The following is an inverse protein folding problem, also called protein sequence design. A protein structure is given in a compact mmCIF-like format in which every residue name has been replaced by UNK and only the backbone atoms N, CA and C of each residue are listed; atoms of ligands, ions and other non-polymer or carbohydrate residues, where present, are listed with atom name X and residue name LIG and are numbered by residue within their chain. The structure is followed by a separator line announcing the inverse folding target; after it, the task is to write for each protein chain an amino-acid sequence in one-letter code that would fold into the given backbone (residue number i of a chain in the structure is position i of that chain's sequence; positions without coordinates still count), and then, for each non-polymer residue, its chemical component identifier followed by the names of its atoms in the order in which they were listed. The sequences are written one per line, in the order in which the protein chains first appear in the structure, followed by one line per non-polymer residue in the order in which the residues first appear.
data_IF_989883801083
#
_entry.id   IF_989883801083
#
_cell.length_a   1.000
_cell.length_b   1.000
_cell.length_c   1.000
_cell.angle_alpha   90.00
_cell.angle_beta   90.00
_cell.angle_gamma   90.00
#
_symmetry.space_group_name_H-M   'P 1'
#
loop_
_entity.id
_entity.type
_entity.pdbx_description
1 polymer ?
#
# COMPACT_ATOMS: atom_id res chain seq x y z
N UNK A 1 100.34 15.68 -13.38
CA UNK A 1 99.08 15.90 -14.49
C UNK A 1 97.65 15.01 -14.00
N UNK A 2 97.00 16.07 -13.96
CA UNK A 2 95.92 15.38 -13.66
C UNK A 2 95.18 14.18 -14.67
N UNK A 3 94.44 13.00 -13.66
CA UNK A 3 93.60 12.67 -14.14
C UNK A 3 92.65 12.11 -13.03
N UNK A 4 91.53 12.59 -13.42
CA UNK A 4 90.05 12.12 -12.84
C UNK A 4 88.98 10.62 -12.75
N UNK A 5 89.22 10.37 -11.69
CA UNK A 5 88.20 9.28 -10.98
C UNK A 5 86.45 9.85 -11.03
N UNK A 6 86.09 9.65 -12.21
CA UNK A 6 84.36 9.63 -12.17
C UNK A 6 83.97 8.44 -11.55
N UNK A 7 83.39 8.63 -10.46
CA UNK A 7 82.24 7.27 -9.94
C UNK A 7 81.07 7.24 -11.30
N UNK A 8 81.03 5.86 -12.11
CA UNK A 8 79.75 5.92 -12.42
C UNK A 8 78.43 5.30 -11.67
N UNK A 9 77.60 6.37 -10.92
CA UNK A 9 76.39 6.24 -10.45
C UNK A 9 75.45 5.88 -11.87
N UNK A 10 75.25 4.33 -11.80
CA UNK A 10 74.09 3.90 -12.92
C UNK A 10 72.80 4.46 -11.82
N UNK A 11 72.36 5.62 -12.57
CA UNK A 11 70.52 5.73 -11.91
C UNK A 11 69.67 5.40 -12.89
N UNK A 12 69.02 4.17 -12.26
CA UNK A 12 68.51 3.06 -13.42
C UNK A 12 66.83 4.15 -12.99
N UNK A 13 66.33 4.88 -14.30
CA UNK A 13 64.93 5.56 -13.94
C UNK A 13 63.75 4.18 -13.48
N UNK A 14 63.69 4.29 -11.90
CA UNK A 14 62.31 3.92 -11.59
C UNK A 14 61.29 4.49 -12.13
N UNK A 15 60.90 4.08 -13.55
CA UNK A 15 59.18 4.34 -13.56
C UNK A 15 58.46 3.82 -12.66
N UNK A 16 57.93 5.01 -11.88
CA UNK A 16 56.65 4.42 -11.34
C UNK A 16 55.44 4.64 -11.94
N UNK A 17 55.25 3.40 -12.76
CA UNK A 17 53.70 2.95 -13.01
C UNK A 17 52.89 3.37 -11.87
N UNK A 18 52.20 4.39 -11.50
CA UNK A 18 51.17 4.44 -11.36
C UNK A 18 50.11 3.93 -11.57
N UNK A 19 49.92 2.95 -11.10
CA UNK A 19 48.44 2.40 -11.62
C UNK A 19 47.34 3.55 -11.09
N UNK A 20 46.66 4.12 -11.58
CA UNK A 20 45.63 5.02 -11.70
C UNK A 20 44.53 3.78 -11.60
N UNK A 21 44.02 3.18 -10.63
CA UNK A 21 42.59 2.50 -10.55
C UNK A 21 41.58 3.44 -10.28
N UNK A 22 40.87 3.62 -12.01
CA UNK A 22 40.13 4.05 -12.49
C UNK A 22 39.04 3.28 -11.79
N UNK A 23 38.92 2.67 -10.40
CA UNK A 23 37.58 2.37 -9.83
C UNK A 23 36.50 3.05 -10.90
N UNK A 24 35.66 2.46 -11.73
CA UNK A 24 34.48 2.61 -11.94
C UNK A 24 33.63 2.92 -10.76
N UNK A 25 32.93 3.85 -10.42
CA UNK A 25 31.91 3.67 -9.11
C UNK A 25 31.41 2.79 -10.10
N UNK A 26 30.70 1.48 -9.32
CA UNK A 26 29.98 1.08 -9.60
C UNK A 26 28.67 1.74 -8.77
N UNK A 27 27.80 2.57 -10.05
CA UNK A 27 26.75 2.61 -9.17
C UNK A 27 26.20 1.82 -9.65
N UNK A 28 25.70 0.83 -8.46
CA UNK A 28 25.42 0.28 -7.82
C UNK A 28 23.53 0.69 -7.85
N UNK A 29 23.10 0.82 -9.38
CA UNK A 29 21.68 1.41 -9.27
C UNK A 29 20.88 0.27 -8.54
N UNK A 30 21.07 0.44 -7.53
CA UNK A 30 19.88 -0.39 -6.33
C UNK A 30 18.72 -0.29 -6.98
N UNK A 31 18.63 -1.43 -7.49
CA UNK A 31 17.09 -1.93 -7.84
C UNK A 31 16.05 -1.45 -7.43
N UNK A 32 14.95 -1.02 -7.66
CA UNK A 32 14.06 -0.67 -6.79
C UNK A 32 13.21 -1.83 -5.83
N UNK A 33 12.98 -2.05 -4.63
CA UNK A 33 13.14 -3.67 -4.19
C UNK A 33 11.11 -3.78 -4.58
N UNK A 34 10.64 -4.29 -4.45
CA UNK A 34 9.24 -4.90 -4.79
C UNK A 34 8.51 -4.73 -3.08
N UNK A 35 7.90 -3.94 -3.07
CA UNK A 35 6.91 -3.44 -1.96
C UNK A 35 5.45 -4.66 -1.69
N UNK A 36 5.47 -5.21 -0.97
CA UNK A 36 4.01 -5.98 -0.86
C UNK A 36 3.92 -5.85 0.43
N UNK A 37 2.60 -5.53 0.59
CA UNK A 37 2.12 -5.48 2.04
C UNK A 37 0.46 -6.27 2.15
N UNK A 38 0.80 -7.34 2.87
CA UNK A 38 -0.26 -7.90 3.48
C UNK A 38 -1.12 -7.71 4.72
N UNK A 39 -2.20 -7.28 4.27
CA UNK A 39 -2.93 -6.87 5.78
C UNK A 39 -4.35 -7.66 6.04
N UNK A 40 -4.22 -7.96 7.26
CA UNK A 40 -5.40 -9.01 7.91
C UNK A 40 -6.67 -7.83 8.43
N UNK A 41 -7.79 -8.15 8.60
CA UNK A 41 -8.42 -7.29 8.89
C UNK A 41 -9.16 -7.81 9.79
N UNK A 42 -9.51 -7.50 11.14
CA UNK A 42 -9.74 -7.99 12.53
C UNK A 42 -9.47 -8.66 13.35
N UNK A 43 -8.07 -9.04 12.37
CA UNK A 43 -6.45 -9.91 13.19
C UNK A 43 -6.11 -9.10 14.40
N UNK A 44 -6.47 -9.45 15.33
CA UNK A 44 -6.05 -9.76 16.92
C UNK A 44 -4.45 -10.24 16.67
N UNK A 45 -3.81 -9.45 17.79
CA UNK A 45 -1.96 -9.78 18.26
C UNK A 45 -2.01 -11.14 18.81
N UNK A 46 -2.62 -11.83 18.99
CA UNK A 46 -3.32 -13.37 19.64
C UNK A 46 -3.79 -14.37 18.63
N UNK A 47 -4.25 -14.01 17.68
CA UNK A 47 -4.93 -14.94 16.52
C UNK A 47 -3.12 -15.23 15.50
N UNK A 48 -2.38 -14.52 15.86
CA UNK A 48 -0.76 -15.09 14.93
C UNK A 48 -0.33 -16.15 15.94
N UNK A 49 0.38 -16.96 15.29
CA UNK A 49 0.40 -18.22 16.33
C UNK A 49 2.25 -18.39 16.67
N UNK A 50 2.26 -17.48 15.88
CA UNK A 50 3.83 -16.69 16.30
C UNK A 50 4.36 -16.07 17.49
N UNK A 51 3.00 -15.27 18.39
CA UNK A 51 2.73 -14.60 18.99
C UNK A 51 2.25 -15.63 20.41
N UNK A 52 1.28 -16.49 20.35
CA UNK A 52 0.87 -17.09 20.99
C UNK A 52 1.32 -18.62 21.15
N UNK A 53 2.07 -18.69 20.42
CA UNK A 53 2.97 -20.07 20.51
C UNK A 53 1.60 -21.53 20.40
N UNK A 54 0.88 -21.36 19.52
CA UNK A 54 0.02 -22.20 19.50
C UNK A 54 -1.46 -22.60 20.47
N UNK A 55 -1.62 -21.34 21.43
CA UNK A 55 -2.32 -21.40 22.86
C UNK A 55 -3.79 -21.29 22.41
N UNK A 56 -3.89 -20.87 20.66
CA UNK A 56 -5.21 -20.81 20.33
C UNK A 56 -6.00 -22.07 19.67
N UNK A 57 -5.22 -23.20 19.48
CA UNK A 57 -5.69 -24.48 18.86
C UNK A 57 -5.30 -24.17 17.77
N UNK A 58 -4.80 -23.52 16.79
CA UNK A 58 -4.55 -23.31 15.41
C UNK A 58 -3.09 -22.90 15.34
N UNK A 59 -2.94 -23.23 13.81
CA UNK A 59 -1.28 -22.35 13.72
C UNK A 59 -1.42 -21.96 12.12
N UNK A 60 -0.42 -20.56 11.80
CA UNK A 60 -0.33 -19.90 10.82
C UNK A 60 0.84 -19.81 10.20
N UNK A 61 0.96 -21.25 9.92
CA UNK A 61 2.75 -21.23 9.44
C UNK A 61 3.69 -20.46 8.54
N UNK A 62 2.70 -20.07 7.50
CA UNK A 62 3.30 -19.24 6.29
C UNK A 62 3.63 -18.27 7.33
N UNK A 63 2.94 -17.64 8.10
CA UNK A 63 2.81 -16.41 8.76
C UNK A 63 4.49 -16.64 9.74
N UNK A 64 3.92 -17.68 10.81
CA UNK A 64 5.38 -17.74 11.50
C UNK A 64 6.25 -17.70 10.64
N UNK A 65 6.42 -18.61 9.50
CA UNK A 65 7.66 -18.50 8.38
C UNK A 65 8.39 -17.05 8.45
N UNK A 66 7.37 -16.34 8.12
CA UNK A 66 7.59 -14.94 7.52
C UNK A 66 8.55 -13.92 8.84
N UNK A 67 7.65 -14.02 10.32
CA UNK A 67 8.05 -13.95 11.55
C UNK A 67 9.97 -14.48 11.94
N UNK A 68 9.93 -15.99 11.43
CA UNK A 68 10.94 -16.33 11.90
C UNK A 68 12.10 -15.85 10.89
N UNK A 69 11.87 -15.77 9.67
CA UNK A 69 12.74 -15.51 8.50
C UNK A 69 13.33 -14.10 8.35
N UNK A 70 12.35 -13.03 8.90
CA UNK A 70 12.13 -11.57 8.92
C UNK A 70 12.41 -11.19 10.29
N UNK A 71 11.80 -9.64 10.12
CA UNK A 71 11.25 -9.18 11.76
C UNK A 71 9.93 -9.25 11.98
N UNK A 72 10.06 -9.37 13.19
CA UNK A 72 8.56 -9.97 13.73
C UNK A 72 8.61 -8.37 15.16
N UNK A 73 7.54 -7.53 15.46
CA UNK A 73 7.63 -6.98 16.33
C UNK A 73 6.83 -6.57 17.34
N UNK A 74 7.19 -6.73 18.68
CA UNK A 74 6.58 -6.96 19.75
C UNK A 74 5.50 -6.60 20.31
N UNK A 75 5.87 -4.76 19.58
CA UNK A 75 5.09 -3.56 20.27
C UNK A 75 4.65 -2.95 18.16
N UNK A 76 3.18 -2.68 18.58
CA UNK A 76 3.28 -2.18 17.12
C UNK A 76 1.79 -1.96 17.40
N UNK A 77 1.27 -0.37 16.95
CA UNK A 77 -0.45 0.18 17.16
C UNK A 77 -0.74 0.34 16.13
N UNK A 78 -2.41 0.23 16.04
CA UNK A 78 -3.15 0.75 14.42
C UNK A 78 -4.23 1.54 15.52
N UNK A 79 -5.06 2.52 14.44
CA UNK A 79 -6.59 2.76 14.84
C UNK A 79 -7.56 1.55 14.90
N UNK A 80 -8.52 2.26 16.05
CA UNK A 80 -9.47 1.22 16.32
C UNK A 80 -10.99 1.06 15.98
N UNK A 81 -10.90 1.28 14.44
CA UNK A 81 -11.39 1.49 13.24
C UNK A 81 -11.14 1.18 11.74
N UNK A 82 -11.39 0.16 10.90
CA UNK A 82 -11.09 -0.18 9.61
C UNK A 82 -10.65 1.28 9.03
N UNK A 83 -12.06 2.34 8.64
CA UNK A 83 -11.60 3.39 8.03
C UNK A 83 -10.27 3.98 8.76
N UNK A 84 -10.48 4.26 9.89
CA UNK A 84 -9.39 5.26 10.62
C UNK A 84 -7.97 4.50 10.17
N UNK A 85 -7.84 3.38 10.84
CA UNK A 85 -6.46 2.50 10.47
C UNK A 85 -5.75 2.45 9.14
N UNK A 86 -6.87 1.81 8.50
CA UNK A 86 -6.42 2.07 6.79
C UNK A 86 -6.05 3.14 6.14
N UNK A 87 -6.46 4.49 6.81
CA UNK A 87 -6.31 5.65 6.12
C UNK A 87 -4.97 6.18 6.44
N UNK A 88 -4.41 6.05 7.93
CA UNK A 88 -3.58 6.13 8.60
C UNK A 88 -2.09 5.90 8.29
N UNK A 89 -2.60 4.59 8.44
CA UNK A 89 -1.30 3.71 7.32
C UNK A 89 -1.31 4.10 5.80
N UNK A 90 -2.50 4.02 4.94
CA UNK A 90 -1.78 4.77 3.69
C UNK A 90 -1.74 5.94 3.36
N UNK A 91 -2.23 7.03 4.28
CA UNK A 91 -1.57 8.32 4.30
C UNK A 91 -0.08 8.70 5.27
N UNK A 92 -0.11 7.60 6.14
CA UNK A 92 1.01 8.28 7.09
C UNK A 92 1.07 9.16 8.10
N UNK A 93 -0.65 9.55 8.09
CA UNK A 93 -1.02 10.80 8.95
C UNK A 93 -1.96 10.23 9.87
N UNK A 94 -2.40 10.74 11.01
CA UNK A 94 -3.52 10.45 11.84
C UNK A 94 -4.70 10.65 11.20
N UNK A 95 -6.17 10.17 11.46
CA UNK A 95 -6.91 10.02 10.67
C UNK A 95 -7.53 11.59 10.50
N UNK A 96 -7.53 12.19 11.93
CA UNK A 96 -8.36 13.51 12.10
C UNK A 96 -7.98 14.60 10.98
N UNK A 97 -6.66 14.35 10.09
CA UNK A 97 -5.90 15.47 8.89
C UNK A 97 -6.95 15.03 8.04
N UNK A 98 -7.12 14.04 7.45
CA UNK A 98 -7.70 13.44 6.52
C UNK A 98 -9.32 13.80 6.58
N UNK A 99 -9.73 13.49 7.70
CA UNK A 99 -11.51 13.02 7.94
C UNK A 99 -12.08 12.18 8.40
N UNK A 100 -10.76 11.03 7.89
CA UNK A 100 -11.46 9.38 7.60
C UNK A 100 -11.46 9.03 9.26
N UNK A 101 -11.99 9.13 9.97
CA UNK A 101 -12.42 8.95 11.73
C UNK A 101 -13.49 7.73 11.56
N UNK A 102 -14.48 7.91 10.85
CA UNK A 102 -15.67 7.27 10.67
C UNK A 102 -16.18 6.32 9.85
N UNK A 103 -16.52 5.19 9.51
CA UNK A 103 -17.04 4.94 8.39
C UNK A 103 -18.35 5.14 7.45
N UNK A 104 -18.26 5.69 6.27
CA UNK A 104 -19.12 6.49 5.66
C UNK A 104 -20.17 5.01 5.31
N UNK A 105 -21.35 5.16 4.78
CA UNK A 105 -22.29 4.82 4.59
C UNK A 105 -22.33 4.75 3.02
N UNK A 106 -22.90 3.43 2.26
CA UNK A 106 -22.85 3.50 1.11
C UNK A 106 -23.52 4.99 0.32
N UNK A 107 -23.14 5.59 -0.48
CA UNK A 107 -22.87 6.77 -1.63
C UNK A 107 -22.82 8.32 -0.59
N UNK A 108 -22.03 8.24 0.40
CA UNK A 108 -21.23 9.41 1.46
C UNK A 108 -20.46 10.37 0.99
N UNK A 109 -20.44 11.09 1.29
CA UNK A 109 -19.38 12.43 0.53
C UNK A 109 -18.23 11.95 1.35
N UNK A 110 -18.04 11.34 2.04
CA UNK A 110 -16.54 11.46 3.21
C UNK A 110 -15.73 10.07 2.22
N UNK A 111 -14.89 10.57 2.30
CA UNK A 111 -13.46 10.24 1.47
C UNK A 111 -12.28 10.59 1.23
N UNK A 112 -11.43 10.00 0.30
CA UNK A 112 -10.40 10.78 0.27
C UNK A 112 -10.28 12.12 -0.65
N UNK A 113 -9.59 13.13 -0.29
CA UNK A 113 -10.29 14.09 -1.41
C UNK A 113 -8.58 14.26 -2.64
N UNK A 114 -8.67 14.82 -3.27
CA UNK A 114 -7.70 15.36 -4.26
C UNK A 114 -6.55 15.80 -3.97
N UNK A 115 -6.48 16.31 -2.56
CA UNK A 115 -5.09 16.85 -1.89
C UNK A 115 -4.62 16.11 -0.84
N UNK A 116 -5.00 14.81 -1.06
CA UNK A 116 -4.53 13.45 0.04
C UNK A 116 -3.49 13.05 -0.49
N UNK A 117 -2.20 12.71 -0.11
CA UNK A 117 -1.47 12.58 -0.34
C UNK A 117 -1.22 11.29 -0.02
N UNK A 118 -1.10 9.67 -0.52
CA UNK A 118 -0.86 8.50 -0.13
C UNK A 118 0.35 8.01 -0.85
N UNK A 119 0.58 6.74 -0.03
CA UNK A 119 2.05 6.13 -0.21
C UNK A 119 1.94 5.42 -2.18
N UNK A 120 0.55 5.15 -2.24
CA UNK A 120 0.83 4.97 -4.01
C UNK A 120 1.17 5.72 -4.49
N UNK A 121 0.70 7.51 -3.82
CA UNK A 121 1.02 8.46 -4.67
C UNK A 121 2.54 8.50 -5.01
N UNK A 122 2.56 8.21 -3.43
CA UNK A 122 4.10 9.01 -3.57
C UNK A 122 5.44 7.54 -4.35
N UNK A 123 4.94 6.51 -3.88
CA UNK A 123 5.45 5.54 -5.03
C UNK A 123 5.42 5.28 -6.40
N UNK A 124 4.10 5.75 -6.93
CA UNK A 124 3.84 5.98 -8.31
C UNK A 124 5.22 6.97 -9.09
N UNK A 125 5.34 8.25 -8.17
CA UNK A 125 6.37 9.06 -8.49
C UNK A 125 7.29 8.50 -8.86
N UNK A 126 7.51 7.58 -7.68
CA UNK A 126 9.34 7.12 -8.18
C UNK A 126 9.29 5.79 -9.23
N UNK A 127 8.16 5.91 -9.82
CA UNK A 127 8.03 4.48 -11.18
C UNK A 127 7.79 3.57 -10.88
N UNK A 128 7.10 3.07 -9.90
CA UNK A 128 6.35 1.86 -9.20
C UNK A 128 5.21 1.62 -10.16
N UNK A 129 5.17 0.61 -10.51
CA UNK A 129 4.07 -0.18 -10.61
C UNK A 129 3.02 -0.32 -9.41
N UNK A 130 1.68 0.29 -9.01
CA UNK A 130 0.90 0.13 -7.77
C UNK A 130 -0.45 -0.43 -7.80
N UNK A 131 -0.53 -1.23 -6.85
CA UNK A 131 -1.91 -1.98 -6.88
C UNK A 131 -2.82 -1.92 -5.28
N UNK A 132 -3.67 -2.07 -5.45
CA UNK A 132 -4.74 -3.06 -4.50
C UNK A 132 -5.97 -3.37 -4.49
N UNK A 133 -5.50 -4.57 -3.55
CA UNK A 133 -6.40 -5.97 -3.77
C UNK A 133 -7.35 -6.09 -2.42
N UNK A 134 -8.43 -6.43 -2.69
CA UNK A 134 -9.11 -6.66 -1.22
C UNK A 134 -9.92 -5.65 -1.19
N UNK A 135 -10.23 -5.53 0.25
CA UNK A 135 -11.17 -4.55 1.14
C UNK A 135 -10.05 -3.25 0.96
N UNK A 136 -10.96 -1.98 0.46
CA UNK A 136 -10.54 -0.86 0.46
C UNK A 136 -11.51 0.20 1.76
N UNK A 137 -12.24 1.04 2.15
CA UNK A 137 -13.21 1.49 3.14
C UNK A 137 -12.54 2.64 3.08
N UNK A 138 -12.52 3.62 2.35
CA UNK A 138 -11.89 4.66 2.31
C UNK A 138 -12.72 6.23 1.54
N UNK A 139 -14.22 4.94 1.59
CA UNK A 139 -14.87 6.23 0.29
C UNK A 139 -15.74 4.99 -0.58
N UNK A 140 -16.74 5.80 -0.96
CA UNK A 140 -17.58 4.96 -1.76
C UNK A 140 -17.37 5.29 -3.31
N UNK A 141 -17.59 6.78 -3.34
CA UNK A 141 -17.92 7.86 -4.53
C UNK A 141 -16.77 7.58 -5.73
N UNK A 142 -17.33 7.76 -6.93
CA UNK A 142 -15.95 7.17 -7.89
C UNK A 142 -15.02 7.74 -7.70
N UNK A 143 -14.73 9.50 -7.20
CA UNK A 143 -13.71 10.77 -7.12
C UNK A 143 -12.76 9.93 -5.68
N UNK A 144 -13.57 8.83 -4.92
CA UNK A 144 -12.65 8.56 -3.82
C UNK A 144 -11.85 7.07 -4.11
N UNK A 145 -12.15 6.32 -5.24
CA UNK A 145 -11.63 4.83 -5.83
C UNK A 145 -10.23 4.95 -5.15
N UNK A 146 -9.82 4.11 -4.89
CA UNK A 146 -7.87 3.94 -5.24
C UNK A 146 -7.22 4.38 -6.11
N UNK A 147 -8.00 3.94 -7.44
CA UNK A 147 -7.06 4.69 -8.92
C UNK A 147 -7.04 5.92 -8.85
N UNK A 148 -7.91 6.71 -8.64
CA UNK A 148 -7.96 8.12 -8.39
C UNK A 148 -6.73 8.67 -7.43
N UNK A 149 -6.28 7.77 -6.62
CA UNK A 149 -5.58 8.43 -5.25
C UNK A 149 -4.03 7.72 -5.43
N UNK A 150 -3.72 7.33 -6.74
CA UNK A 150 -1.96 6.71 -6.69
C UNK A 150 -2.29 5.30 -7.14
N UNK A 151 -3.18 4.59 -6.86
CA UNK A 151 -3.01 3.06 -7.09
C UNK A 151 -3.27 3.11 -8.83
N UNK A 152 -2.60 2.34 -9.92
CA UNK A 152 -3.00 1.74 -10.94
C UNK A 152 -4.24 1.18 -11.05
N UNK A 153 -4.53 0.15 -10.43
CA UNK A 153 -5.26 -1.23 -10.78
C UNK A 153 -6.22 -1.09 -8.91
N UNK A 154 -6.86 -1.42 -9.05
CA UNK A 154 -8.15 -1.67 -7.99
C UNK A 154 -8.90 -2.96 -8.12
N UNK A 155 -9.02 -3.58 -7.33
CA UNK A 155 -10.05 -4.64 -7.40
C UNK A 155 -10.41 -5.76 -6.40
N UNK A 156 -11.36 -5.19 -5.47
CA UNK A 156 -12.35 -5.74 -4.84
C UNK A 156 -13.49 -5.10 -3.93
N UNK A 157 -13.90 -5.14 -2.85
CA UNK A 157 -15.18 -4.32 -2.19
C UNK A 157 -14.62 -2.87 -1.49
N UNK A 158 -15.16 -1.84 -1.68
CA UNK A 158 -15.62 -0.83 -0.85
C UNK A 158 -16.44 -0.77 1.07
N UNK A 159 -15.81 -1.86 1.33
CA UNK A 159 -17.06 -1.57 2.59
C UNK A 159 -16.47 -2.67 3.45
N UNK A 160 -17.12 -3.04 4.76
CA UNK A 160 -16.76 -4.00 5.70
C UNK A 160 -17.99 -4.84 5.16
N UNK A 161 -17.88 -6.33 5.53
CA UNK A 161 -18.82 -7.01 5.30
C UNK A 161 -20.28 -7.32 5.89
N UNK A 162 -20.66 -6.57 6.90
CA UNK A 162 -22.04 -6.13 7.36
C UNK A 162 -22.58 -5.11 6.43
N UNK A 163 -22.22 -4.52 5.39
CA UNK A 163 -22.45 -3.39 4.96
C UNK A 163 -22.90 -4.33 3.43
N UNK A 164 -22.48 -5.22 3.11
CA UNK A 164 -22.74 -5.94 2.18
C UNK A 164 -23.94 -7.02 3.02
N UNK A 165 -23.91 -7.11 3.85
CA UNK A 165 -25.26 -8.40 4.25
C UNK A 165 -26.21 -7.77 4.58
N UNK A 166 -26.24 -6.13 4.40
CA UNK A 166 -27.47 -5.18 5.11
C UNK A 166 -29.08 -5.97 4.04
N UNK A 167 -28.41 -5.81 2.90
CA UNK A 167 -29.05 -5.95 1.46
C UNK A 167 -30.05 -7.26 1.50
N UNK A 168 -29.69 -8.64 2.75
CA UNK A 168 -29.89 -9.76 2.83
C UNK A 168 -30.94 -9.85 3.88
N UNK A 169 -31.29 -8.76 4.60
CA UNK A 169 -32.00 -9.19 5.55
C UNK A 169 -33.69 -8.75 5.24
N UNK A 170 -34.81 -9.48 6.00
CA UNK A 170 -35.91 -9.67 4.98
C UNK A 170 -36.50 -8.39 5.28
N UNK A 171 -36.08 -7.45 6.51
CA UNK A 171 -36.83 -6.21 6.56
C UNK A 171 -35.94 -5.31 6.09
N UNK A 172 -34.67 -4.91 4.91
CA UNK A 172 -34.27 -4.53 4.05
C UNK A 172 -35.41 -3.96 3.32
N UNK A 173 -35.16 -2.63 3.09
CA UNK A 173 -36.61 -1.84 2.08
C UNK A 173 -36.40 -1.95 1.11
N UNK A 174 -35.49 -2.49 0.42
CA UNK A 174 -34.87 -3.27 -1.13
C UNK A 174 -35.65 -1.96 -2.16
N UNK A 175 -36.83 -2.56 -2.88
CA UNK A 175 -37.74 -2.07 -3.66
C UNK A 175 -38.63 -0.51 -2.85
N UNK A 176 -38.71 -0.09 -1.92
CA UNK A 176 -39.19 0.56 -1.25
C UNK A 176 -38.72 2.14 -2.40
N UNK A 177 -39.83 2.57 -2.65
CA UNK A 177 -39.80 3.76 -3.99
C UNK A 177 -39.62 4.86 -2.74
N UNK A 178 -38.35 6.08 -2.77
CA UNK A 178 -38.38 7.02 -2.17
C UNK A 178 -39.09 8.01 -3.05
N UNK A 179 -39.10 9.47 -2.14
CA UNK A 179 -39.40 9.95 -2.76
C UNK A 179 -39.31 11.37 -4.25
N UNK A 180 -38.23 11.13 -4.17
CA UNK A 180 -37.90 11.26 -5.48
C UNK A 180 -37.39 10.48 -6.92
N UNK A 181 -38.18 9.05 -6.73
CA UNK A 181 -38.80 8.37 -7.11
C UNK A 181 -37.77 6.90 -7.73
N UNK A 182 -36.42 7.20 -6.90
CA UNK A 182 -35.58 5.90 -7.11
C UNK A 182 -36.20 4.52 -5.52
N UNK A 183 -36.02 3.14 -6.01
CA UNK A 183 -35.40 2.59 -4.90
C UNK A 183 -34.77 2.79 -3.69
N UNK A 184 -34.82 2.68 -2.48
CA UNK A 184 -34.09 2.39 -2.11
C UNK A 184 -32.75 1.77 -1.84
N UNK A 185 -32.85 0.47 -2.68
CA UNK A 185 -31.53 -0.29 -3.18
C UNK A 185 -30.83 0.49 -4.35
N UNK A 186 -31.28 1.78 -5.00
CA UNK A 186 -30.57 2.29 -6.25
C UNK A 186 -30.05 3.34 -5.62
N UNK A 187 -30.26 3.59 -4.26
CA UNK A 187 -30.15 5.07 -3.21
C UNK A 187 -28.85 4.78 -2.15
N UNK A 188 -29.25 3.46 -1.38
CA UNK A 188 -28.67 3.14 -0.87
C UNK A 188 -27.82 1.51 -0.70
N UNK A 189 -28.11 1.00 -1.66
CA UNK A 189 -27.10 -0.15 -1.37
C UNK A 189 -25.64 -0.12 -1.33
N UNK A 190 -25.13 -1.08 -1.13
CA UNK A 190 -23.58 -1.18 -1.21
C UNK A 190 -23.06 -1.62 -2.74
N UNK A 191 -21.94 -0.68 -3.21
CA UNK A 191 -21.76 -1.73 -4.22
C UNK A 191 -21.25 -2.74 -4.05
N UNK A 192 -21.32 -3.77 -5.11
CA UNK A 192 -20.62 -5.22 -4.84
C UNK A 192 -19.07 -4.94 -5.72
N UNK A 193 -18.47 -5.88 -5.77
CA UNK A 193 -16.82 -5.94 -6.21
C UNK A 193 -16.48 -5.30 -7.29
N UNK A 194 -15.55 -4.38 -7.44
CA UNK A 194 -15.33 -3.11 -8.36
C UNK A 194 -13.76 -3.46 -8.70
N UNK A 195 -13.36 -3.91 -10.10
CA UNK A 195 -12.55 -3.76 -10.79
C UNK A 195 -12.17 -2.07 -11.56
N UNK A 196 -10.80 -1.61 -11.08
CA UNK A 196 -10.52 -0.03 -11.50
C UNK A 196 -9.29 -0.01 -12.25
N UNK A 197 -8.93 0.97 -12.87
CA UNK A 197 -7.57 1.05 -13.46
C UNK A 197 -7.77 2.82 -13.90
N UNK A 198 -6.70 3.17 -13.35
CA UNK A 198 -6.55 4.29 -13.66
C UNK A 198 -6.29 4.76 -15.38
N UNK A 199 -6.81 5.78 -15.83
CA UNK A 199 -6.54 5.71 -17.65
C UNK A 199 -5.33 6.62 -17.84
N UNK A 200 -4.25 7.05 -16.67
CA UNK A 200 -3.37 7.91 -16.71
C UNK A 200 -3.30 9.37 -17.12
N UNK A 201 -4.33 9.37 -17.58
CA UNK A 201 -4.87 11.08 -17.76
C UNK A 201 -5.73 11.95 -16.49
N UNK A 202 -5.62 11.29 -15.67
CA UNK A 202 -6.26 11.85 -14.47
C UNK A 202 -7.84 11.05 -14.03
N UNK A 203 -8.01 10.18 -14.86
CA UNK A 203 -9.67 9.39 -14.85
C UNK A 203 -9.32 8.36 -14.79
N UNK A 204 -10.40 7.25 -14.75
CA UNK A 204 -10.27 5.95 -14.53
C UNK A 204 -11.19 5.59 -14.94
N UNK A 205 -11.26 4.01 -15.53
CA UNK A 205 -11.96 3.11 -15.50
C UNK A 205 -12.83 2.00 -14.28
N UNK A 206 -14.17 1.99 -14.46
CA UNK A 206 -14.69 1.05 -13.46
C UNK A 206 -15.32 0.16 -13.85
N UNK A 207 -15.14 -0.91 -13.48
CA UNK A 207 -15.77 -1.98 -14.00
C UNK A 207 -16.50 -2.76 -12.44
N UNK A 208 -17.95 -3.00 -12.49
CA UNK A 208 -18.73 -3.61 -11.43
C UNK A 208 -18.78 -5.30 -12.17
N UNK A 209 -17.82 -5.92 -11.19
CA UNK A 209 -18.04 -7.68 -11.35
C UNK A 209 -18.80 -8.58 -10.77
N UNK A 210 -19.57 -8.09 -10.01
CA UNK A 210 -20.50 -8.76 -9.26
C UNK A 210 -21.30 -8.30 -8.04
N UNK A 211 -22.64 -8.73 -7.28
CA UNK A 211 -22.23 -8.15 -6.02
C UNK A 211 -21.27 -8.58 -5.04
#
# INVERSE_FOLDING_TARGET
MQNFIKPLTRTLPIVLVAFVFLGNPVQAQSDKPNILVIWGDDIGTWNISHNNRGMMGYQTPNIDRLANEGVAFTDYYAQQSCTAGRAAFISGSVPVRSGMTKVGLPGAKEGWQETDVTMATVLKAQGYSTGQFGKNHQGDRDEHLPTMHGFDEFLGSLYHLNAEEEPEHEDYPGDMVLENGKTFAEQFAPRGILHTWADGKGGQRIESIGP
#
